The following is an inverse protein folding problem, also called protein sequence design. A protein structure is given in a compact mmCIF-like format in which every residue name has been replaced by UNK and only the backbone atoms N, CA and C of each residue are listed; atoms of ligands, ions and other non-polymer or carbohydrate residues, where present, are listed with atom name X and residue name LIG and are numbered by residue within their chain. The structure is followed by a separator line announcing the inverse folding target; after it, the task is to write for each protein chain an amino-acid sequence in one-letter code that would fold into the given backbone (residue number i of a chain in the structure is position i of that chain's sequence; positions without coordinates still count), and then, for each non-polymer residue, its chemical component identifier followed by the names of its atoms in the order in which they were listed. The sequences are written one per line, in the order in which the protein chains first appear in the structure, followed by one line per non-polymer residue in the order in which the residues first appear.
data_IF_902467078649
#
_entry.id   IF_902467078649
#
_cell.length_a   1.000
_cell.length_b   1.000
_cell.length_c   1.000
_cell.angle_alpha   90.00
_cell.angle_beta   90.00
_cell.angle_gamma   90.00
#
_symmetry.space_group_name_H-M   'P 1'
#
loop_
_entity.id
_entity.type
_entity.pdbx_description
1 polymer ?
#
# COMPACT_ATOMS: atom_id res chain seq x y z
N UNK A 1 -31.16 26.42 12.79
CA UNK A 1 -31.07 27.51 11.65
C UNK A 1 -32.39 27.06 11.12
N UNK A 2 -33.85 27.72 11.07
CA UNK A 2 -35.13 26.97 10.85
C UNK A 2 -34.85 27.50 9.03
N UNK A 3 -34.99 27.04 8.12
CA UNK A 3 -34.69 27.49 6.68
C UNK A 3 -36.12 27.40 6.36
N UNK A 4 -36.90 28.24 6.60
CA UNK A 4 -37.79 29.33 5.45
C UNK A 4 -37.69 27.94 4.17
N UNK A 5 -39.04 27.38 3.60
CA UNK A 5 -39.25 26.79 2.92
C UNK A 5 -38.26 26.51 1.44
N UNK A 6 -38.18 25.14 0.99
CA UNK A 6 -37.20 24.15 0.82
C UNK A 6 -36.45 25.27 -0.63
N UNK A 7 -35.50 26.10 -0.34
CA UNK A 7 -34.73 27.00 -1.37
C UNK A 7 -33.50 26.06 -1.41
N UNK A 8 -33.93 25.99 -2.64
CA UNK A 8 -32.50 24.55 -3.39
C UNK A 8 -31.57 25.33 -4.15
N UNK A 9 -31.80 27.05 -4.19
CA UNK A 9 -30.86 28.13 -4.63
C UNK A 9 -29.50 28.15 -3.62
N UNK A 10 -28.28 27.73 -3.84
CA UNK A 10 -27.24 28.12 -3.31
C UNK A 10 -26.94 26.62 -2.77
N UNK A 11 -27.68 25.78 -2.66
CA UNK A 11 -27.35 24.30 -2.04
C UNK A 11 -25.87 23.86 -2.55
N UNK A 12 -25.25 23.80 -3.68
CA UNK A 12 -24.03 23.68 -3.86
C UNK A 12 -23.12 24.14 -3.61
N UNK A 13 -23.10 25.77 -3.07
CA UNK A 13 -22.13 26.38 -2.22
C UNK A 13 -22.24 26.57 -1.03
N UNK A 14 -23.26 25.71 -0.14
CA UNK A 14 -23.71 25.87 1.37
C UNK A 14 -22.56 24.73 2.04
N UNK A 15 -21.68 25.20 2.60
CA UNK A 15 -20.49 24.27 3.15
C UNK A 15 -21.43 23.74 4.63
N UNK A 16 -21.85 22.67 4.76
CA UNK A 16 -22.07 21.67 5.86
C UNK A 16 -21.91 20.32 5.34
N UNK A 17 -22.71 19.25 6.48
CA UNK A 17 -22.41 17.65 6.75
C UNK A 17 -23.11 17.22 5.16
N UNK A 18 -23.94 17.78 4.24
CA UNK A 18 -24.22 16.92 3.58
C UNK A 18 -23.70 18.10 2.58
N UNK A 19 -23.15 18.53 2.27
CA UNK A 19 -22.31 19.58 0.99
C UNK A 19 -22.12 18.19 -0.31
N UNK A 20 -22.32 18.33 -1.54
CA UNK A 20 -22.47 17.23 -2.53
C UNK A 20 -21.24 17.51 -3.29
N UNK A 21 -20.20 18.18 -3.11
CA UNK A 21 -18.86 17.91 -3.51
C UNK A 21 -18.06 17.50 -2.58
N UNK A 22 -16.51 16.43 -2.76
CA UNK A 22 -15.85 15.82 -3.31
C UNK A 22 -15.20 16.70 -1.26
N UNK A 23 -15.09 16.38 -0.12
CA UNK A 23 -14.33 16.80 1.12
C UNK A 23 -12.91 16.55 1.08
N UNK A 24 -11.99 17.12 1.86
CA UNK A 24 -10.65 17.07 1.61
C UNK A 24 -10.12 15.10 3.05
N UNK A 25 -10.94 14.91 3.32
CA UNK A 25 -10.42 14.11 3.98
C UNK A 25 -9.03 13.68 4.95
N UNK A 26 -8.08 14.62 5.04
CA UNK A 26 -6.71 14.39 5.14
C UNK A 26 -7.26 14.17 7.07
N UNK A 27 -6.61 13.69 7.80
CA UNK A 27 -6.32 13.40 9.07
C UNK A 27 -5.66 14.86 9.70
N UNK A 28 -6.91 15.54 10.42
CA UNK A 28 -6.60 16.76 11.34
C UNK A 28 -5.59 16.24 12.47
N UNK A 29 -5.53 17.23 13.00
CA UNK A 29 -3.85 17.24 14.42
C UNK A 29 -4.91 16.71 15.58
N UNK A 30 -6.53 16.83 15.20
CA UNK A 30 -8.01 16.50 16.29
C UNK A 30 -7.95 14.99 15.69
N UNK A 31 -7.38 13.87 14.90
CA UNK A 31 -7.64 12.76 14.52
C UNK A 31 -8.69 12.49 13.55
N UNK A 32 -9.92 13.84 13.46
CA UNK A 32 -10.85 13.64 12.68
C UNK A 32 -10.35 13.98 11.66
N UNK A 33 -11.57 13.42 10.49
CA UNK A 33 -11.32 13.49 8.28
C UNK A 33 -11.57 15.39 8.48
N UNK A 34 -10.76 15.79 7.87
CA UNK A 34 -10.85 17.21 7.06
C UNK A 34 -12.19 17.29 6.46
N UNK A 35 -13.13 18.75 7.08
CA UNK A 35 -14.10 18.86 6.17
C UNK A 35 -13.76 20.15 4.92
N UNK A 36 -12.97 20.44 4.98
CA UNK A 36 -12.81 21.70 3.64
C UNK A 36 -12.79 21.41 2.80
N UNK A 37 -13.19 21.76 1.67
CA UNK A 37 -13.27 21.46 0.23
C UNK A 37 -12.07 20.76 -0.18
N UNK A 38 -12.18 19.70 -1.40
CA UNK A 38 -11.26 19.25 -1.75
C UNK A 38 -10.57 19.77 -3.11
N UNK A 39 -9.20 20.18 -3.72
CA UNK A 39 -9.28 20.75 -4.36
C UNK A 39 -9.47 19.44 -5.87
N UNK A 40 -10.10 19.50 -7.05
CA UNK A 40 -10.49 18.85 -7.83
C UNK A 40 -9.29 17.77 -8.61
N UNK A 41 -8.11 18.20 -8.29
CA UNK A 41 -6.57 17.89 -9.31
C UNK A 41 -6.71 16.48 -8.12
N UNK A 42 -5.99 16.53 -6.69
CA UNK A 42 -5.74 15.83 -6.19
C UNK A 42 -6.78 15.26 -5.02
N UNK A 43 -7.98 15.68 -4.23
CA UNK A 43 -8.80 15.69 -3.86
C UNK A 43 -8.60 15.95 -2.43
N UNK A 44 -7.25 17.07 -2.10
CA UNK A 44 -7.12 17.36 -0.68
C UNK A 44 -7.16 18.92 -0.61
N UNK A 45 -7.48 19.57 0.56
CA UNK A 45 -7.70 21.10 0.35
C UNK A 45 -6.31 21.57 0.47
N UNK A 46 -5.58 22.89 0.19
CA UNK A 46 -4.65 23.22 -0.05
C UNK A 46 -3.95 23.37 0.92
N UNK A 47 -4.53 23.47 2.35
CA UNK A 47 -3.60 22.51 3.74
C UNK A 47 -3.01 21.79 3.44
N UNK A 48 -3.79 20.28 3.04
CA UNK A 48 -3.27 19.22 3.32
C UNK A 48 -2.76 18.97 1.32
N UNK A 49 -1.86 19.36 1.27
CA UNK A 49 -0.85 19.54 0.30
C UNK A 49 -2.42 19.94 -1.04
N UNK A 50 -3.31 20.08 -1.09
CA UNK A 50 -4.06 20.37 -2.21
C UNK A 50 -3.55 21.46 -3.63
N UNK A 51 -2.44 22.24 -2.82
CA UNK A 51 -2.18 23.31 -4.26
C UNK A 51 -0.48 22.47 -4.71
N UNK A 52 -0.06 21.61 -3.71
CA UNK A 52 1.41 21.11 -3.98
C UNK A 52 0.95 20.11 -5.46
N UNK A 53 1.99 20.34 -6.32
CA UNK A 53 2.13 19.75 -7.58
C UNK A 53 2.88 18.14 -7.65
N UNK A 54 3.66 18.46 -6.58
CA UNK A 54 4.52 17.67 -6.27
C UNK A 54 6.11 17.75 -6.89
N UNK A 55 7.19 16.92 -7.06
CA UNK A 55 8.00 17.15 -7.89
C UNK A 55 7.77 16.47 -9.32
N UNK A 56 7.51 17.77 -10.36
CA UNK A 56 7.63 17.58 -11.86
C UNK A 56 8.76 17.12 -12.54
N UNK A 57 9.90 17.21 -12.07
CA UNK A 57 11.18 16.13 -12.89
C UNK A 57 11.77 15.15 -12.39
N UNK A 58 12.18 14.77 -13.40
CA UNK A 58 12.78 13.39 -12.88
C UNK A 58 14.07 13.15 -11.81
N UNK A 59 14.96 14.16 -12.02
CA UNK A 59 15.95 14.63 -10.48
C UNK A 59 15.48 14.90 -9.50
N UNK A 60 13.92 15.60 -9.44
CA UNK A 60 13.54 16.33 -8.78
C UNK A 60 12.75 14.53 -7.84
N UNK A 61 12.11 13.87 -8.55
CA UNK A 61 11.53 12.51 -8.42
C UNK A 61 13.14 11.83 -7.51
N UNK A 62 13.94 11.56 -8.10
CA UNK A 62 14.97 11.06 -7.80
C UNK A 62 15.50 11.58 -6.17
N UNK A 63 15.25 12.97 -6.23
CA UNK A 63 15.94 13.57 -4.95
C UNK A 63 14.82 13.17 -3.51
N UNK A 64 13.82 13.30 -4.05
CA UNK A 64 12.49 12.64 -2.94
C UNK A 64 12.77 11.44 -2.79
N UNK A 65 13.03 10.69 -3.60
CA UNK A 65 12.87 9.13 -3.29
C UNK A 65 14.08 8.87 -2.51
N UNK A 66 15.43 9.81 -3.04
CA UNK A 66 16.21 9.44 -1.63
C UNK A 66 16.12 10.09 -0.07
N UNK A 67 15.61 11.34 -0.68
CA UNK A 67 15.40 11.66 1.00
C UNK A 67 14.42 10.53 1.69
N UNK A 68 13.49 10.07 1.37
CA UNK A 68 12.94 9.34 1.83
C UNK A 68 13.16 7.89 2.02
N UNK A 69 14.53 7.41 1.42
CA UNK A 69 15.28 5.98 1.53
C UNK A 69 15.59 5.25 3.06
N UNK A 70 14.56 4.99 3.44
CA UNK A 70 14.77 4.67 4.76
C UNK A 70 16.40 3.14 5.02
N UNK A 71 15.59 2.56 4.26
CA UNK A 71 16.67 1.11 4.60
C UNK A 71 17.17 0.18 3.62
N UNK A 72 16.42 0.78 1.74
CA UNK A 72 16.49 0.15 0.32
C UNK A 72 15.76 -1.25 0.60
N UNK A 73 15.17 -1.99 1.37
CA UNK A 73 14.74 -3.38 1.28
C UNK A 73 13.42 -2.99 0.58
N UNK A 74 13.06 -2.13 0.07
CA UNK A 74 11.91 -2.05 -0.79
C UNK A 74 12.00 -1.26 -2.08
N UNK A 75 13.49 -0.94 -2.41
CA UNK A 75 14.36 -0.95 -3.92
C UNK A 75 13.70 -1.88 -4.95
N UNK A 76 13.08 -1.56 -6.21
CA UNK A 76 13.10 -2.42 -7.24
C UNK A 76 13.61 -3.52 -7.02
N UNK A 77 15.45 -3.30 -6.99
CA UNK A 77 16.35 -3.83 -7.28
C UNK A 77 15.95 -5.27 -6.12
N UNK A 78 16.08 -5.26 -5.00
CA UNK A 78 16.23 -5.87 -3.59
C UNK A 78 15.07 -6.26 -4.21
N UNK A 79 13.13 -5.95 -4.27
CA UNK A 79 11.94 -6.69 -4.47
C UNK A 79 12.29 -7.57 -5.64
N UNK A 80 12.96 -7.85 -5.93
CA UNK A 80 13.58 -8.27 -7.77
C UNK A 80 14.46 -9.41 -7.37
N UNK A 81 15.42 -9.31 -6.72
CA UNK A 81 15.95 -10.88 -6.33
C UNK A 81 15.36 -11.22 -5.29
N UNK A 82 14.93 -10.47 -4.52
CA UNK A 82 13.79 -11.48 -3.74
C UNK A 82 12.54 -11.98 -4.27
N UNK A 83 12.21 -11.77 -5.02
CA UNK A 83 11.24 -12.36 -6.07
C UNK A 83 11.86 -13.69 -6.95
N UNK A 84 12.98 -13.42 -7.53
CA UNK A 84 13.91 -14.11 -7.92
C UNK A 84 14.08 -15.50 -7.30
N UNK A 85 15.16 -14.93 -5.88
CA UNK A 85 14.91 -15.85 -4.68
C UNK A 85 14.07 -17.09 -4.23
N UNK A 86 13.18 -16.65 -4.10
CA UNK A 86 11.74 -17.25 -3.51
C UNK A 86 11.00 -17.82 -4.87
N UNK A 87 11.23 -17.75 -5.84
CA UNK A 87 11.13 -18.25 -7.56
C UNK A 87 11.83 -19.97 -7.01
N UNK A 88 12.93 -19.21 -7.09
CA UNK A 88 13.92 -20.34 -6.83
C UNK A 88 14.11 -21.56 -5.98
N UNK A 89 14.15 -21.01 -4.78
CA UNK A 89 13.69 -21.78 -3.74
C UNK A 89 12.47 -22.60 -3.32
N UNK A 90 11.04 -22.09 -4.55
CA UNK A 90 9.93 -22.73 -4.33
C UNK A 90 10.43 -23.89 -5.47
N UNK A 91 11.47 -23.90 -6.36
CA UNK A 91 11.80 -25.07 -7.34
C UNK A 91 12.74 -25.96 -6.86
N UNK A 92 13.62 -25.56 -6.18
CA UNK A 92 14.30 -26.56 -4.85
C UNK A 92 13.46 -27.07 -3.92
N UNK A 93 13.09 -26.47 -3.49
CA UNK A 93 11.53 -27.43 -2.50
C UNK A 93 10.65 -28.21 -3.29
N UNK A 94 10.57 -28.04 -4.49
CA UNK A 94 9.86 -29.23 -4.93
C UNK A 94 10.20 -29.96 -5.55
N UNK A 95 11.64 -30.08 -6.34
CA UNK A 95 12.57 -31.21 -6.08
C UNK A 95 12.60 -31.92 -5.25
N UNK A 96 13.00 -31.39 -4.08
CA UNK A 96 13.75 -31.76 -2.67
C UNK A 96 12.39 -33.02 -2.18
N UNK A 97 10.78 -32.30 -2.21
CA UNK A 97 9.77 -33.53 -1.75
C UNK A 97 9.71 -34.33 -3.16
N UNK A 98 9.89 -33.98 -4.22
CA UNK A 98 9.70 -35.41 -5.17
C UNK A 98 10.72 -36.39 -4.85
N UNK A 99 12.43 -36.03 -4.58
CA UNK A 99 13.26 -37.09 -4.51
C UNK A 99 12.65 -37.27 -2.94
N UNK A 100 12.28 -36.86 -1.73
CA UNK A 100 11.73 -37.56 -0.54
C UNK A 100 10.81 -38.10 -0.82
N UNK A 101 9.59 -38.12 -1.93
CA UNK A 101 8.65 -39.13 -2.03
C UNK A 101 9.32 -40.63 -2.85
N UNK A 102 10.47 -40.44 -3.68
CA UNK A 102 10.82 -41.19 -4.01
C UNK A 102 11.72 -42.25 -3.08
N UNK A 103 12.55 -42.15 -2.63
CA UNK A 103 13.28 -42.21 -1.60
C UNK A 103 11.93 -42.93 -0.34
N UNK A 104 10.84 -43.02 -0.20
CA UNK A 104 10.26 -43.12 0.46
C UNK A 104 9.70 -44.53 -0.07
N UNK A 105 8.66 -44.06 -1.28
CA UNK A 105 8.22 -45.01 -2.19
C UNK A 105 8.71 -46.52 -2.06
N UNK A 106 10.57 -46.19 -2.74
CA UNK A 106 11.41 -47.00 -2.84
C UNK A 106 11.96 -47.96 -1.81
N UNK A 107 10.98 -47.29 -0.31
CA UNK A 107 11.59 -48.24 0.59
C UNK A 107 13.35 -47.89 0.95
N UNK A 108 13.64 -47.17 0.87
CA UNK A 108 15.21 -46.93 1.06
C UNK A 108 15.32 -45.71 1.82
N UNK A 109 14.13 -44.89 2.47
CA UNK A 109 13.73 -43.84 3.65
C UNK A 109 12.52 -44.30 4.45
N UNK A 110 12.72 -44.15 5.40
CA UNK A 110 11.45 -44.27 6.46
C UNK A 110 10.74 -43.02 6.47
N UNK A 111 9.38 -43.61 6.60
CA UNK A 111 8.61 -42.63 6.38
C UNK A 111 8.34 -41.27 7.38
N UNK A 112 9.11 -41.60 8.70
CA UNK A 112 8.89 -40.93 9.66
C UNK A 112 10.30 -40.38 10.13
N UNK A 113 11.13 -40.15 9.36
CA UNK A 113 12.12 -40.02 8.91
C UNK A 113 12.61 -38.53 9.55
N UNK A 114 12.18 -37.21 9.44
CA UNK A 114 12.07 -36.52 10.10
C UNK A 114 11.77 -36.12 11.16
N UNK A 115 10.82 -36.84 11.90
CA UNK A 115 10.79 -37.00 13.49
C UNK A 115 12.05 -37.73 14.70
N UNK A 116 12.63 -38.60 13.79
CA UNK A 116 13.92 -39.05 14.37
C UNK A 116 15.05 -38.59 14.23
N UNK A 117 14.88 -37.29 13.78
CA UNK A 117 16.18 -36.32 13.47
C UNK A 117 15.88 -34.76 15.17
N UNK A 118 14.67 -34.88 15.21
CA UNK A 118 14.56 -34.32 16.08
C UNK A 118 13.86 -34.60 17.89
N UNK A 119 14.36 -35.77 17.97
CA UNK A 119 14.75 -36.24 19.54
C UNK A 119 16.50 -36.34 19.40
#
# INVERSE_FOLDING_TARGET
MLTKDKVTIGIEWRFGPDWPRQRCGAKTRRGTACQRPANKKNGRCRLHGGASTGAKTEAGRARISAANLRHGKLTKDKLEKRRKNAAKGREIRKELRQMERELINSGLLDKNWRDSLLS
#
